data_IF_108413279420
#
_entry.id   IF_108413279420
#
_cell.length_a   1.000
_cell.length_b   1.000
_cell.length_c   1.000
_cell.angle_alpha   90.00
_cell.angle_beta   90.00
_cell.angle_gamma   90.00
#
_symmetry.space_group_name_H-M   'P 1'
#
loop_
_entity.id
_entity.type
_entity.pdbx_description
1 polymer ?
#
# COMPACT_ATOMS: atom_id res chain seq x y z
N UNK A 1 47.37 -0.76 48.23
CA UNK A 1 48.72 -0.98 48.24
C UNK A 1 49.54 -0.05 48.93
N UNK A 2 50.45 -0.37 49.31
CA UNK A 2 51.57 0.06 50.73
C UNK A 2 51.48 1.46 50.95
N UNK A 3 51.39 1.97 51.67
CA UNK A 3 51.74 2.53 53.16
C UNK A 3 53.23 2.92 53.43
N UNK A 4 54.40 3.85 52.85
CA UNK A 4 55.66 4.11 53.31
C UNK A 4 55.08 5.18 54.32
N UNK A 5 55.53 4.83 55.80
CA UNK A 5 55.84 5.51 56.41
C UNK A 5 57.12 6.08 56.71
N UNK A 6 57.99 7.38 56.57
CA UNK A 6 58.91 8.04 56.27
C UNK A 6 58.70 8.22 57.96
N UNK A 7 59.22 7.92 59.01
CA UNK A 7 59.91 8.79 60.42
C UNK A 7 60.89 9.46 60.51
N UNK A 8 60.98 10.78 60.26
CA UNK A 8 61.61 11.80 60.08
C UNK A 8 62.18 11.80 61.56
N UNK A 9 63.02 11.11 62.44
CA UNK A 9 63.67 11.41 63.51
C UNK A 9 64.85 12.42 63.74
N UNK A 10 64.40 13.89 63.92
CA UNK A 10 64.62 15.21 63.95
C UNK A 10 65.92 15.37 65.36
N UNK A 11 66.58 14.86 64.75
CA UNK A 11 68.05 15.28 66.10
C UNK A 11 67.86 16.54 66.51
N UNK A 12 67.86 17.18 66.99
CA UNK A 12 67.08 18.36 68.03
C UNK A 12 68.90 18.67 68.87
N UNK A 13 70.05 19.51 68.00
CA UNK A 13 70.61 20.36 68.07
C UNK A 13 70.38 21.25 69.11
N UNK A 14 70.60 21.62 70.52
CA UNK A 14 70.59 22.84 71.21
C UNK A 14 71.30 23.66 71.13
N UNK A 15 71.68 24.88 70.26
CA UNK A 15 72.41 25.63 70.42
C UNK A 15 71.96 26.45 72.05
N UNK A 16 72.67 26.23 72.91
CA UNK A 16 73.35 27.84 74.28
C UNK A 16 74.14 28.51 73.52
N UNK A 17 72.42 29.53 73.97
CA UNK A 17 73.72 30.74 74.07
C UNK A 17 72.96 32.39 73.40
N UNK A 18 71.85 32.26 73.26
CA UNK A 18 71.86 34.21 72.79
C UNK A 18 70.76 34.31 73.25
N UNK A 19 70.26 34.82 74.78
CA UNK A 19 69.05 36.04 75.10
C UNK A 19 68.89 36.90 74.26
N UNK A 20 68.12 36.78 73.07
CA UNK A 20 67.77 37.75 72.28
C UNK A 20 66.85 38.37 73.32
N UNK A 21 66.56 39.36 74.21
CA UNK A 21 65.88 40.01 74.49
C UNK A 21 64.68 40.99 73.07
N UNK A 22 63.67 39.86 72.90
CA UNK A 22 62.80 40.27 71.72
C UNK A 22 62.12 41.42 72.80
N UNK A 23 61.89 42.68 72.15
CA UNK A 23 61.45 43.88 72.50
C UNK A 23 59.53 43.49 73.19
N UNK A 24 59.22 43.53 73.87
CA UNK A 24 57.73 43.93 74.18
C UNK A 24 57.23 44.11 73.18
N UNK A 25 57.26 45.01 72.53
CA UNK A 25 56.79 45.66 71.08
C UNK A 25 56.45 44.78 70.12
N UNK A 26 58.04 43.86 69.79
CA UNK A 26 57.72 42.82 68.68
C UNK A 26 57.03 41.70 68.99
N UNK A 27 57.53 40.95 70.20
CA UNK A 27 56.31 40.01 70.63
C UNK A 27 55.02 40.35 70.34
N UNK A 28 54.85 41.44 71.07
CA UNK A 28 53.23 41.64 70.70
C UNK A 28 52.39 41.63 69.24
N UNK A 29 53.54 42.46 68.50
CA UNK A 29 53.33 42.73 66.82
C UNK A 29 53.35 41.11 66.35
N UNK A 30 54.44 40.13 66.86
CA UNK A 30 54.35 38.51 66.17
C UNK A 30 52.94 37.91 66.49
N UNK A 31 53.06 37.78 67.75
CA UNK A 31 51.52 37.40 68.71
C UNK A 31 50.03 38.13 67.48
N UNK A 32 50.11 39.21 67.08
CA UNK A 32 48.44 39.77 66.48
C UNK A 32 49.03 39.72 65.25
N UNK A 33 50.16 39.45 64.96
CA UNK A 33 50.45 39.07 63.51
C UNK A 33 49.89 37.28 63.55
N UNK A 34 50.28 36.53 64.04
CA UNK A 34 50.29 34.87 64.11
C UNK A 34 48.40 34.73 64.27
N UNK A 35 48.26 35.68 64.96
CA UNK A 35 46.23 35.40 65.61
C UNK A 35 45.34 35.84 64.56
N UNK A 36 45.98 37.03 63.49
CA UNK A 36 45.69 37.09 62.42
C UNK A 36 45.50 35.83 61.17
N UNK A 37 46.73 35.59 60.89
CA UNK A 37 46.94 34.65 60.34
C UNK A 37 45.83 33.27 60.77
N UNK A 38 46.07 32.97 61.99
CA UNK A 38 45.41 31.72 62.67
C UNK A 38 43.86 32.47 61.76
N UNK A 39 43.00 32.67 62.62
CA UNK A 39 42.23 33.22 61.84
C UNK A 39 41.61 33.33 60.38
N UNK A 40 42.44 33.60 60.01
CA UNK A 40 42.15 33.94 58.63
C UNK A 40 42.01 32.26 58.01
N UNK A 41 43.20 31.62 58.39
CA UNK A 41 43.52 30.18 57.97
C UNK A 41 41.94 29.39 58.76
N UNK A 42 41.43 29.73 59.69
CA UNK A 42 40.29 28.88 60.48
C UNK A 42 39.52 29.21 59.70
N UNK A 43 38.95 30.64 59.15
CA UNK A 43 38.28 30.68 58.44
C UNK A 43 37.98 30.19 56.62
N UNK A 44 39.30 30.31 56.19
CA UNK A 44 39.60 29.48 54.94
C UNK A 44 39.56 27.40 55.08
N UNK A 45 39.66 27.30 56.31
CA UNK A 45 39.12 25.87 56.87
C UNK A 45 37.81 25.65 56.80
N UNK A 46 37.02 26.46 57.12
CA UNK A 46 35.56 26.32 57.15
C UNK A 46 34.74 25.97 55.87
N UNK A 47 35.64 27.72 54.87
CA UNK A 47 34.74 27.39 53.50
C UNK A 47 35.28 26.16 53.09
N UNK A 48 36.82 25.91 52.55
CA UNK A 48 36.89 24.22 52.33
C UNK A 48 36.21 23.31 52.23
N UNK A 49 35.61 23.60 54.02
CA UNK A 49 34.93 22.17 54.35
C UNK A 49 33.31 22.67 54.25
N UNK A 50 33.09 23.77 53.88
CA UNK A 50 31.91 24.08 52.90
C UNK A 50 31.59 23.70 51.85
N UNK A 51 32.64 23.88 51.23
CA UNK A 51 33.23 23.82 49.41
C UNK A 51 32.65 22.07 49.53
N UNK A 52 34.07 21.36 50.18
CA UNK A 52 33.52 19.70 50.10
C UNK A 52 32.22 19.52 50.50
N UNK A 53 31.52 19.42 51.48
CA UNK A 53 30.48 19.15 51.86
C UNK A 53 29.29 19.35 50.38
N UNK A 54 29.86 20.94 49.87
CA UNK A 54 28.50 21.03 48.47
C UNK A 54 29.03 19.98 47.15
N UNK A 55 30.56 19.77 47.08
CA UNK A 55 30.84 19.03 46.16
C UNK A 55 30.55 17.95 46.51
N UNK A 56 30.12 16.90 47.46
CA UNK A 56 29.60 15.64 47.59
C UNK A 56 28.34 15.69 47.74
N UNK A 57 27.57 16.54 47.55
CA UNK A 57 26.24 16.86 48.07
C UNK A 57 25.70 16.70 45.97
N UNK A 58 26.48 17.34 45.15
CA UNK A 58 26.78 17.48 44.03
C UNK A 58 27.21 16.16 43.26
N UNK A 59 27.78 15.68 43.57
CA UNK A 59 28.48 14.81 43.17
C UNK A 59 27.54 13.19 43.35
N UNK A 60 26.54 13.13 44.57
CA UNK A 60 25.28 11.91 44.80
C UNK A 60 24.32 12.43 43.75
N UNK A 61 23.85 13.82 43.83
CA UNK A 61 22.89 14.09 42.72
C UNK A 61 23.13 13.75 41.36
N UNK A 62 24.25 13.91 41.13
CA UNK A 62 24.88 13.51 39.78
C UNK A 62 24.66 12.09 39.53
N UNK A 63 25.32 11.16 40.82
CA UNK A 63 25.44 10.16 40.76
C UNK A 63 23.77 9.40 40.38
N UNK A 64 22.83 9.77 41.19
CA UNK A 64 21.68 9.48 41.03
C UNK A 64 21.06 9.77 39.40
N UNK A 65 21.48 10.62 39.21
CA UNK A 65 20.42 11.33 37.83
C UNK A 65 20.95 10.84 37.05
N UNK A 66 22.89 10.10 36.36
CA UNK A 66 23.04 9.20 35.77
C UNK A 66 22.57 7.92 36.16
N UNK A 67 22.75 7.39 36.74
CA UNK A 67 21.49 5.85 36.99
C UNK A 67 20.01 6.05 36.65
N UNK A 68 19.63 6.80 37.06
CA UNK A 68 17.92 6.91 36.71
C UNK A 68 17.93 7.06 35.07
N UNK A 69 18.96 8.23 34.52
CA UNK A 69 18.64 8.12 32.76
C UNK A 69 19.70 6.96 32.12
N UNK A 70 20.55 6.32 32.79
CA UNK A 70 20.58 4.79 32.42
C UNK A 70 19.60 3.81 32.39
N UNK A 71 19.34 3.79 33.44
CA UNK A 71 17.86 2.73 33.86
C UNK A 71 16.87 3.06 32.58
N UNK A 72 16.32 4.42 32.05
CA UNK A 72 15.31 4.99 31.16
C UNK A 72 16.27 4.57 29.99
N UNK A 73 17.33 5.26 29.64
CA UNK A 73 18.17 4.70 28.38
C UNK A 73 18.01 3.11 28.47
N UNK A 74 18.18 2.48 29.51
CA UNK A 74 18.15 0.82 28.82
C UNK A 74 17.17 -0.04 28.74
N UNK A 75 15.46 0.87 29.28
CA UNK A 75 14.08 0.59 28.86
C UNK A 75 13.66 0.71 27.51
N UNK A 76 14.48 1.83 26.97
CA UNK A 76 14.38 2.48 25.84
C UNK A 76 14.77 1.46 24.99
N UNK A 77 15.95 1.40 24.66
CA UNK A 77 16.83 0.41 23.65
C UNK A 77 16.47 -1.26 23.88
N UNK A 78 15.63 -1.84 24.75
CA UNK A 78 14.93 -2.78 24.82
C UNK A 78 13.67 -2.66 24.07
N UNK A 79 12.76 -1.98 24.28
CA UNK A 79 11.63 -1.19 24.03
C UNK A 79 11.69 -0.69 22.34
N UNK A 80 12.93 -0.13 21.64
CA UNK A 80 13.36 0.08 20.48
C UNK A 80 13.68 -1.59 19.68
N UNK A 81 14.53 -2.31 20.05
CA UNK A 81 14.60 -3.66 20.10
C UNK A 81 13.33 -4.93 19.41
N UNK A 82 12.65 -4.75 20.31
CA UNK A 82 11.25 -5.39 20.05
C UNK A 82 10.19 -4.63 18.66
N UNK A 83 10.42 -3.17 18.80
CA UNK A 83 9.75 -2.96 17.48
C UNK A 83 10.71 -2.91 16.75
N UNK A 84 11.77 -2.64 16.23
CA UNK A 84 12.60 -2.87 15.36
C UNK A 84 12.49 -5.03 14.87
N UNK A 85 12.52 -6.22 15.82
CA UNK A 85 12.25 -6.91 15.57
C UNK A 85 11.11 -7.12 14.54
N UNK A 86 9.78 -6.70 15.20
CA UNK A 86 8.34 -7.00 15.04
C UNK A 86 8.13 -5.92 13.35
N UNK A 87 9.07 -4.59 13.71
CA UNK A 87 9.04 -4.64 12.10
C UNK A 87 9.77 -4.59 10.94
N UNK A 88 10.59 -5.73 11.24
CA UNK A 88 11.18 -7.17 10.45
C UNK A 88 10.23 -7.72 9.86
N UNK A 89 9.64 -8.82 11.10
CA UNK A 89 8.60 -9.73 10.62
C UNK A 89 7.63 -9.23 9.89
N UNK A 90 7.14 -7.98 10.14
CA UNK A 90 6.22 -7.58 8.94
C UNK A 90 6.47 -7.20 7.97
N UNK A 91 7.81 -6.86 7.78
CA UNK A 91 8.49 -6.72 6.48
C UNK A 91 8.29 -8.06 5.69
N UNK A 92 9.07 -8.71 6.04
CA UNK A 92 8.95 -10.21 5.65
C UNK A 92 8.01 -10.68 4.94
N UNK A 93 6.72 -10.37 6.13
CA UNK A 93 4.96 -11.03 6.02
C UNK A 93 4.44 -10.09 4.27
N UNK A 94 4.58 -8.96 4.78
CA UNK A 94 4.33 -8.07 3.58
C UNK A 94 4.63 -8.30 1.97
N UNK A 95 6.19 -8.71 2.14
CA UNK A 95 7.10 -9.03 1.35
C UNK A 95 6.62 -10.32 0.63
N UNK A 96 6.21 -11.27 1.12
CA UNK A 96 5.95 -12.35 0.76
C UNK A 96 4.21 -12.02 0.06
N UNK A 97 3.68 -11.46 0.85
CA UNK A 97 2.14 -11.00 0.48
C UNK A 97 2.21 -10.17 -0.85
N UNK A 98 2.90 -9.64 -0.86
CA UNK A 98 3.47 -8.20 -2.20
C UNK A 98 3.81 -9.32 -3.12
N UNK A 99 4.55 -10.50 -3.35
CA UNK A 99 5.28 -11.31 -4.25
C UNK A 99 4.15 -12.27 -4.65
N UNK A 100 3.08 -13.20 -3.37
CA UNK A 100 1.94 -13.69 -4.55
C UNK A 100 1.32 -12.81 -4.78
N UNK A 101 0.78 -11.87 -4.64
CA UNK A 101 -0.37 -10.89 -5.47
C UNK A 101 0.02 -10.56 -6.52
N UNK A 102 1.58 -10.23 -6.82
CA UNK A 102 2.54 -9.84 -8.32
C UNK A 102 1.83 -11.11 -8.98
N UNK A 103 2.19 -12.25 -8.46
CA UNK A 103 2.31 -13.63 -9.10
C UNK A 103 0.53 -13.77 -9.56
N UNK A 104 -0.10 -13.96 -8.67
CA UNK A 104 -1.52 -14.19 -9.32
C UNK A 104 -1.81 -13.00 -10.06
N UNK A 105 -1.45 -12.07 -10.20
CA UNK A 105 -2.01 -10.75 -11.40
C UNK A 105 -1.09 -10.82 -12.57
N UNK A 106 0.40 -11.34 -12.54
CA UNK A 106 0.91 -11.77 -13.55
C UNK A 106 0.05 -13.17 -14.25
N UNK A 107 -0.11 -14.24 -13.57
CA UNK A 107 -1.27 -15.01 -14.18
C UNK A 107 -2.94 -14.80 -14.88
N UNK A 108 -3.19 -14.23 -13.79
CA UNK A 108 -4.25 -13.58 -15.34
C UNK A 108 -4.03 -12.74 -15.88
N UNK A 109 -3.36 -12.05 -15.93
CA UNK A 109 -3.08 -11.15 -17.23
C UNK A 109 -2.47 -12.39 -17.98
N UNK A 110 -1.70 -12.99 -18.09
CA UNK A 110 -1.11 -14.33 -18.84
C UNK A 110 -2.86 -14.90 -19.41
N UNK A 111 -3.51 -15.39 -18.81
CA UNK A 111 -4.77 -15.92 -19.02
C UNK A 111 -5.86 -15.17 -20.11
N UNK A 112 -6.22 -14.06 -19.84
CA UNK A 112 -7.08 -13.01 -20.89
C UNK A 112 -6.25 -12.69 -21.90
N UNK A 113 -4.69 -12.42 -21.86
CA UNK A 113 -3.92 -12.15 -22.90
C UNK A 113 -4.11 -13.84 -23.78
N UNK A 114 -4.08 -14.70 -23.25
CA UNK A 114 -3.96 -16.03 -24.11
C UNK A 114 -5.45 -16.10 -24.60
N UNK A 115 -6.56 -15.64 -24.00
CA UNK A 115 -7.75 -16.05 -24.56
C UNK A 115 -8.05 -14.89 -25.39
N UNK A 116 -7.59 -13.51 -25.43
CA UNK A 116 -7.77 -12.60 -26.53
C UNK A 116 -7.22 -13.29 -27.60
N UNK A 117 -5.77 -13.63 -27.32
CA UNK A 117 -5.22 -14.09 -29.02
C UNK A 117 -6.18 -15.32 -29.52
N UNK A 118 -6.76 -16.12 -28.49
CA UNK A 118 -7.06 -17.50 -29.64
C UNK A 118 -8.26 -16.93 -29.76
N UNK A 119 -9.31 -16.08 -29.73
CA UNK A 119 -10.57 -15.54 -30.20
C UNK A 119 -9.71 -14.44 -31.55
N UNK A 120 -9.00 -13.42 -31.24
CA UNK A 120 -8.14 -13.09 -32.48
C UNK A 120 -7.72 -13.98 -33.61
N UNK A 121 -7.58 -15.00 -33.34
CA UNK A 121 -6.99 -15.82 -34.45
C UNK A 121 -8.16 -16.31 -34.86
N UNK A 122 -9.19 -17.22 -34.20
CA UNK A 122 -10.21 -17.65 -34.75
C UNK A 122 -11.64 -16.84 -35.38
N UNK A 123 -11.59 -15.60 -34.91
CA UNK A 123 -12.00 -15.18 -35.59
C UNK A 123 -11.88 -13.56 -36.36
N UNK A 124 -10.55 -14.15 -37.17
CA UNK A 124 -9.87 -13.55 -38.23
C UNK A 124 -10.55 -12.55 -38.96
N UNK A 125 -11.15 -13.50 -39.55
CA UNK A 125 -12.42 -13.38 -40.98
C UNK A 125 -13.01 -12.52 -40.75
N UNK A 126 -13.94 -12.66 -40.12
CA UNK A 126 -14.92 -11.79 -39.22
C UNK A 126 -14.37 -10.61 -38.63
N UNK A 127 -13.58 -10.22 -37.96
CA UNK A 127 -12.72 -9.13 -38.05
C UNK A 127 -12.06 -8.16 -39.20
N UNK A 128 -11.34 -8.94 -40.05
CA UNK A 128 -11.03 -8.60 -41.30
C UNK A 128 -12.20 -7.75 -42.01
N UNK A 129 -13.38 -8.79 -42.16
CA UNK A 129 -14.76 -7.57 -42.28
C UNK A 129 -15.83 -6.63 -41.75
N UNK A 130 -14.92 -6.34 -40.70
CA UNK A 130 -15.21 -5.17 -39.41
C UNK A 130 -16.95 -5.52 -38.89
N UNK A 131 -17.19 -6.87 -38.76
CA UNK A 131 -18.50 -7.65 -38.15
C UNK A 131 -17.98 -7.87 -36.72
N UNK A 132 -16.59 -8.45 -36.35
CA UNK A 132 -16.59 -8.20 -35.11
C UNK A 132 -15.53 -7.39 -34.81
N UNK A 133 -15.10 -7.21 -33.57
CA UNK A 133 -13.84 -6.58 -32.76
C UNK A 133 -14.25 -7.37 -31.44
N UNK A 134 -12.60 -7.30 -31.24
CA UNK A 134 -12.19 -7.47 -29.75
C UNK A 134 -11.20 -7.22 -29.03
N UNK A 135 -11.67 -6.40 -27.83
CA UNK A 135 -10.82 -5.54 -27.03
C UNK A 135 -10.86 -6.09 -25.62
N UNK A 136 -9.79 -5.67 -25.57
CA UNK A 136 -9.17 -5.78 -24.00
C UNK A 136 -8.90 -4.21 -23.31
N UNK A 137 -9.49 -4.54 -22.26
CA UNK A 137 -9.50 -2.95 -20.99
C UNK A 137 -9.49 -3.51 -19.94
N UNK A 138 -8.53 -3.29 -18.67
CA UNK A 138 -8.30 -3.54 -17.33
C UNK A 138 -8.70 -5.09 -17.23
N UNK A 139 -8.11 -5.59 -17.92
CA UNK A 139 -8.72 -7.62 -17.47
C UNK A 139 -9.40 -7.96 -18.03
N UNK A 140 -10.38 -6.81 -18.61
CA UNK A 140 -12.34 -7.23 -19.40
C UNK A 140 -11.92 -7.18 -20.71
N UNK A 141 -12.16 -8.79 -21.17
CA UNK A 141 -11.82 -8.93 -22.62
C UNK A 141 -13.69 -8.72 -22.95
N UNK A 142 -13.66 -8.02 -24.14
CA UNK A 142 -14.85 -7.62 -24.80
C UNK A 142 -15.16 -8.03 -25.81
N UNK A 143 -15.88 -8.94 -26.68
CA UNK A 143 -16.18 -9.32 -27.78
C UNK A 143 -17.27 -8.28 -28.29
N UNK A 144 -17.24 -7.55 -29.63
CA UNK A 144 -18.78 -6.91 -30.00
C UNK A 144 -18.26 -7.55 -31.15
N UNK A 145 -19.84 -7.60 -31.84
CA UNK A 145 -20.76 -7.82 -32.89
C UNK A 145 -21.63 -7.35 -33.48
N UNK A 146 -21.61 -6.43 -34.30
CA UNK A 146 -22.41 -5.80 -35.39
C UNK A 146 -23.68 -6.82 -35.59
N UNK A 147 -24.82 -5.72 -35.36
CA UNK A 147 -26.48 -6.66 -35.33
C UNK A 147 -26.40 -7.21 -36.63
N UNK A 148 -26.06 -6.69 -37.63
CA UNK A 148 -26.28 -7.22 -39.44
C UNK A 148 -25.71 -8.70 -39.52
N UNK A 149 -24.93 -9.40 -38.71
CA UNK A 149 -24.05 -10.40 -38.52
C UNK A 149 -24.97 -11.10 -38.03
N UNK A 150 -25.72 -11.22 -36.56
CA UNK A 150 -26.79 -11.53 -35.81
C UNK A 150 -27.81 -11.69 -35.98
N UNK A 151 -28.59 -10.54 -36.54
CA UNK A 151 -29.71 -10.46 -36.36
C UNK A 151 -30.43 -9.77 -37.80
N UNK A 152 -31.57 -10.14 -38.19
CA UNK A 152 -31.78 -9.71 -39.57
C UNK A 152 -32.78 -7.86 -39.07
N UNK A 153 -33.36 -7.11 -39.46
CA UNK A 153 -33.74 -6.14 -38.78
C UNK A 153 -34.96 -6.23 -38.71
N UNK A 154 -34.85 -5.96 -37.15
CA UNK A 154 -36.17 -5.67 -36.27
C UNK A 154 -36.64 -6.59 -35.92
N UNK A 155 -35.47 -7.28 -36.14
CA UNK A 155 -35.41 -9.14 -35.66
C UNK A 155 -34.41 -9.69 -34.33
N UNK A 156 -35.29 -10.46 -32.63
CA UNK A 156 -34.24 -10.77 -31.82
C UNK A 156 -34.06 -11.68 -31.94
N UNK A 157 -34.36 -12.87 -33.29
CA UNK A 157 -33.68 -14.49 -33.97
C UNK A 157 -32.33 -14.02 -34.60
N UNK A 158 -31.61 -14.85 -33.80
CA UNK A 158 -30.35 -14.86 -34.20
C UNK A 158 -30.32 -15.53 -35.93
N UNK A 159 -29.59 -15.30 -36.93
CA UNK A 159 -30.03 -16.01 -37.89
C UNK A 159 -28.89 -16.63 -38.01
N UNK A 160 -28.73 -17.78 -39.17
CA UNK A 160 -27.63 -18.92 -39.19
C UNK A 160 -26.33 -18.27 -39.61
N UNK A 161 -25.55 -17.32 -40.08
CA UNK A 161 -24.49 -16.61 -40.18
C UNK A 161 -24.27 -16.11 -38.23
N UNK A 162 -25.05 -15.79 -38.06
CA UNK A 162 -25.11 -15.13 -36.42
C UNK A 162 -24.68 -16.61 -35.44
N UNK A 163 -25.44 -17.79 -35.77
CA UNK A 163 -24.99 -19.14 -35.31
C UNK A 163 -23.64 -19.14 -35.86
N UNK A 164 -23.40 -19.04 -36.84
CA UNK A 164 -21.47 -19.49 -37.22
C UNK A 164 -20.68 -19.10 -36.25
N UNK A 165 -21.01 -17.67 -36.30
CA UNK A 165 -19.72 -16.96 -35.58
C UNK A 165 -19.97 -16.79 -34.02
N UNK A 166 -21.20 -16.85 -33.69
CA UNK A 166 -21.38 -17.41 -31.98
C UNK A 166 -20.79 -18.68 -31.52
N UNK A 167 -20.91 -19.52 -32.53
CA UNK A 167 -19.77 -20.85 -32.17
C UNK A 167 -18.49 -20.85 -32.15
N UNK A 168 -17.78 -20.08 -32.61
CA UNK A 168 -16.56 -19.72 -32.64
C UNK A 168 -16.24 -19.10 -31.34
N UNK A 169 -17.03 -18.20 -31.11
CA UNK A 169 -17.03 -17.47 -29.70
C UNK A 169 -17.29 -18.50 -28.10
N UNK A 170 -18.21 -19.67 -28.85
CA UNK A 170 -18.52 -20.93 -27.51
C UNK A 170 -17.59 -21.58 -27.61
N UNK A 171 -16.94 -22.01 -28.64
CA UNK A 171 -15.93 -22.75 -27.82
C UNK A 171 -14.69 -22.22 -27.36
N UNK A 172 -14.17 -21.29 -27.38
CA UNK A 172 -13.30 -20.67 -26.62
C UNK A 172 -14.05 -20.00 -24.94
N UNK A 173 -15.52 -19.58 -25.15
CA UNK A 173 -15.74 -19.22 -23.90
C UNK A 173 -15.69 -20.27 -23.18
N UNK A 174 -16.43 -21.93 -23.60
CA UNK A 174 -15.88 -23.47 -22.70
C UNK A 174 -14.76 -23.68 -22.07
N UNK A 175 -13.50 -23.09 -22.18
CA UNK A 175 -11.99 -23.06 -21.76
C UNK A 175 -12.35 -22.43 -20.68
N UNK A 176 -12.77 -20.87 -20.47
CA UNK A 176 -12.65 -19.45 -19.37
C UNK A 176 -13.71 -20.51 -18.18
N UNK A 177 -12.72 -20.43 -17.08
CA UNK A 177 -13.27 -21.15 -16.04
C UNK A 177 -14.05 -20.05 -14.78
N UNK A 178 -13.16 -19.15 -14.83
CA UNK A 178 -12.82 -17.80 -13.63
C UNK A 178 -13.24 -17.01 -13.97
N UNK A 179 -14.17 -16.62 -14.95
CA UNK A 179 -15.32 -15.09 -15.29
C UNK A 179 -16.38 -15.83 -15.70
N UNK A 180 -17.45 -14.83 -15.31
CA UNK A 180 -18.82 -14.53 -15.88
C UNK A 180 -18.87 -14.24 -17.06
N UNK A 181 -20.00 -14.36 -17.97
CA UNK A 181 -20.27 -14.06 -19.09
C UNK A 181 -21.59 -13.19 -19.07
N UNK A 182 -21.06 -12.25 -19.93
CA UNK A 182 -22.24 -10.79 -19.88
C UNK A 182 -22.59 -10.30 -21.34
N UNK A 183 -23.88 -10.81 -21.87
CA UNK A 183 -24.60 -10.34 -22.93
C UNK A 183 -24.78 -8.98 -22.93
N UNK A 184 -24.43 -8.08 -23.53
CA UNK A 184 -24.86 -6.74 -23.64
C UNK A 184 -25.24 -5.87 -25.12
N UNK A 185 -26.60 -5.89 -25.10
CA UNK A 185 -27.73 -5.47 -26.37
C UNK A 185 -27.75 -3.96 -25.73
N UNK A 186 -26.95 -3.54 -27.23
CA UNK A 186 -26.92 -2.14 -27.97
C UNK A 186 -27.82 -1.93 -29.26
N UNK A 187 -28.61 -0.55 -29.20
CA UNK A 187 -28.90 0.00 -30.78
C UNK A 187 -28.96 1.40 -30.57
N UNK A 188 -29.22 1.52 -32.16
CA UNK A 188 -29.11 3.34 -32.36
C UNK A 188 -29.69 4.05 -31.85
N UNK A 189 -29.91 5.50 -31.63
CA UNK A 189 -31.05 6.36 -31.39
C UNK A 189 -32.05 6.53 -32.36
N UNK A 190 -32.36 5.53 -33.25
CA UNK A 190 -34.13 5.67 -34.27
C UNK A 190 -34.63 4.97 -33.41
N UNK A 191 -36.09 6.08 -33.73
CA UNK A 191 -37.15 5.34 -32.44
C UNK A 191 -37.63 4.00 -33.08
N UNK A 192 -38.28 2.94 -32.11
CA UNK A 192 -38.86 1.77 -33.00
C UNK A 192 -40.54 2.64 -33.51
N UNK A 193 -40.44 2.11 -34.79
CA UNK A 193 -42.19 2.60 -35.31
C UNK A 193 -42.65 1.66 -35.77
N UNK A 194 -44.42 1.76 -36.09
CA UNK A 194 -44.74 0.99 -37.00
C UNK A 194 -45.30 -0.74 -36.42
N UNK A 195 -45.58 -1.74 -36.96
CA UNK A 195 -46.07 -2.91 -36.68
C UNK A 195 -44.76 -3.53 -35.63
N UNK A 196 -43.55 -3.21 -35.63
CA UNK A 196 -42.46 -3.13 -34.69
C UNK A 196 -42.60 -2.86 -33.02
N UNK A 197 -43.50 -1.51 -33.25
CA UNK A 197 -43.79 -1.39 -31.56
C UNK A 197 -44.82 -2.57 -30.66
N UNK A 198 -45.70 -3.31 -31.68
CA UNK A 198 -46.50 -4.27 -31.06
C UNK A 198 -45.39 -5.60 -30.17
N UNK A 199 -44.20 -5.72 -30.91
CA UNK A 199 -43.51 -6.43 -30.26
C UNK A 199 -42.25 -6.25 -29.49
N UNK A 200 -41.90 -4.64 -29.56
CA UNK A 200 -40.61 -3.94 -28.78
C UNK A 200 -41.12 -2.75 -28.57
N UNK A 201 -41.74 -1.87 -27.49
CA UNK A 201 -42.13 -0.60 -27.08
C UNK A 201 -41.21 0.21 -27.28
N UNK A 202 -39.78 0.43 -27.06
CA UNK A 202 -38.78 0.86 -27.22
C UNK A 202 -37.63 0.14 -27.41
N UNK A 203 -36.24 1.27 -27.92
CA UNK A 203 -34.90 0.29 -27.94
C UNK A 203 -34.34 -0.46 -26.88
N UNK A 204 -35.03 -0.45 -25.40
CA UNK A 204 -34.86 -1.21 -24.53
C UNK A 204 -35.44 -2.51 -24.49
N UNK A 205 -36.45 -2.96 -24.82
CA UNK A 205 -37.24 -3.90 -24.96
C UNK A 205 -36.50 -4.79 -26.56
N UNK A 206 -35.96 -4.21 -27.21
CA UNK A 206 -34.92 -4.86 -28.78
C UNK A 206 -33.99 -5.24 -27.70
N UNK A 207 -33.11 -3.90 -27.42
CA UNK A 207 -31.77 -4.75 -27.16
C UNK A 207 -31.84 -5.89 -25.96
N UNK A 208 -33.28 -5.75 -24.80
CA UNK A 208 -33.18 -6.87 -23.93
C UNK A 208 -33.46 -8.42 -24.57
N UNK A 209 -33.84 -8.30 -25.27
CA UNK A 209 -34.60 -9.76 -26.07
C UNK A 209 -33.57 -10.21 -26.96
N UNK A 210 -32.53 -9.07 -27.46
CA UNK A 210 -31.41 -9.84 -28.57
C UNK A 210 -30.49 -10.20 -27.51
N UNK A 211 -29.69 -9.20 -26.20
CA UNK A 211 -29.10 -9.96 -25.11
C UNK A 211 -29.46 -11.39 -24.65
N UNK A 212 -30.70 -11.70 -24.67
CA UNK A 212 -31.69 -12.91 -23.86
C UNK A 212 -31.30 -14.16 -24.84
N UNK A 213 -31.55 -13.14 -26.30
CA UNK A 213 -31.63 -14.73 -27.14
C UNK A 213 -30.52 -15.46 -27.37
N UNK A 214 -29.62 -14.15 -27.68
CA UNK A 214 -28.02 -14.82 -27.11
C UNK A 214 -27.38 -15.23 -26.20
N UNK A 215 -27.81 -15.30 -24.86
CA UNK A 215 -27.46 -15.61 -23.94
C UNK A 215 -28.30 -17.16 -24.01
N UNK A 216 -29.12 -17.51 -23.83
CA UNK A 216 -30.21 -18.85 -24.31
C UNK A 216 -29.32 -19.30 -25.34
N UNK A 217 -29.22 -19.40 -26.54
CA UNK A 217 -28.05 -19.95 -27.55
C UNK A 217 -26.78 -20.37 -26.81
N UNK A 218 -26.02 -19.62 -25.87
CA UNK A 218 -25.25 -19.66 -24.99
C UNK A 218 -25.42 -20.73 -23.95
N UNK A 219 -26.42 -20.75 -23.52
CA UNK A 219 -26.98 -21.84 -22.77
C UNK A 219 -27.29 -23.57 -23.08
N UNK A 220 -27.84 -23.10 -24.32
CA UNK A 220 -28.39 -24.73 -25.57
C UNK A 220 -26.93 -25.02 -26.10
N UNK A 221 -25.84 -24.11 -26.08
CA UNK A 221 -24.73 -24.79 -26.67
C UNK A 221 -23.65 -25.34 -25.41
N UNK A 222 -24.12 -25.49 -23.84
CA UNK A 222 -23.93 -26.05 -22.90
C UNK A 222 -22.71 -24.98 -22.53
N UNK A 223 -23.21 -23.99 -22.08
CA UNK A 223 -22.53 -23.01 -20.98
C UNK A 223 -22.99 -22.87 -20.29
N UNK A 224 -22.72 -22.95 -18.84
CA UNK A 224 -23.19 -23.13 -17.70
C UNK A 224 -24.20 -21.89 -17.25
N UNK A 225 -25.85 -21.82 -17.11
CA UNK A 225 -26.21 -20.75 -16.89
C UNK A 225 -25.85 -20.03 -15.80
N UNK A 226 -25.27 -20.49 -14.51
CA UNK A 226 -25.00 -19.42 -13.34
C UNK A 226 -23.65 -18.76 -13.83
N UNK A 227 -22.79 -18.95 -14.81
CA UNK A 227 -22.00 -18.01 -15.58
C UNK A 227 -22.66 -17.08 -16.67
N UNK A 228 -23.73 -16.80 -16.82
CA UNK A 228 -24.94 -16.17 -18.00
C UNK A 228 -25.42 -15.17 -17.00
N UNK A 229 -25.53 -13.72 -17.53
CA UNK A 229 -26.34 -12.91 -17.38
C UNK A 229 -26.36 -11.84 -18.85
N UNK A 230 -27.35 -11.60 -18.84
CA UNK A 230 -27.86 -10.25 -19.87
C UNK A 230 -28.33 -9.08 -19.53
N UNK A 231 -27.65 -7.90 -20.02
CA UNK A 231 -28.07 -6.67 -20.11
C UNK A 231 -28.27 -5.87 -21.30
N UNK A 232 -29.14 -5.24 -21.34
CA UNK A 232 -29.69 -3.55 -21.75
C UNK A 232 -29.20 -2.66 -21.64
N UNK A 233 -29.00 -1.84 -22.55
CA UNK A 233 -28.68 -0.73 -22.61
C UNK A 233 -29.29 0.24 -23.34
N UNK A 234 -30.05 -0.27 -24.67
CA UNK A 234 -30.90 0.82 -25.56
C UNK A 234 -29.98 1.53 -26.29
N UNK A 235 -30.13 2.61 -26.81
CA UNK A 235 -29.21 3.79 -27.27
C UNK A 235 -28.73 4.35 -26.74
N UNK A 236 -28.25 4.32 -25.21
CA UNK A 236 -27.76 5.02 -24.05
C UNK A 236 -26.13 5.62 -23.82
N UNK A 237 -25.46 4.14 -24.60
CA UNK A 237 -24.36 3.36 -24.46
C UNK A 237 -23.74 3.38 -25.83
N UNK A 238 -23.57 4.54 -26.86
CA UNK A 238 -23.39 4.92 -27.71
C UNK A 238 -21.82 4.76 -28.07
N UNK A 239 -21.44 3.95 -29.27
CA UNK A 239 -19.46 4.06 -29.44
C UNK A 239 -19.26 4.45 -30.78
N UNK A 240 -20.24 5.22 -31.12
CA UNK A 240 -20.23 5.80 -32.51
C UNK A 240 -21.25 7.25 -32.74
N UNK A 241 -20.89 7.76 -33.78
CA UNK A 241 -21.87 8.86 -34.16
C UNK A 241 -23.20 8.50 -34.76
N UNK A 242 -24.65 8.87 -34.26
CA UNK A 242 -25.85 8.33 -34.43
C UNK A 242 -26.26 9.32 -35.78
N UNK A 243 -25.67 10.38 -35.92
CA UNK A 243 -25.43 11.17 -36.91
C UNK A 243 -25.15 10.49 -38.43
N UNK A 244 -24.25 9.78 -38.34
CA UNK A 244 -23.91 8.87 -39.93
C UNK A 244 -24.65 7.56 -39.77
N UNK A 245 -25.14 6.81 -41.06
CA UNK A 245 -25.43 5.57 -41.31
C UNK A 245 -24.11 4.44 -40.27
N UNK A 246 -22.91 4.59 -40.83
CA UNK A 246 -21.63 3.63 -40.29
C UNK A 246 -21.55 3.86 -38.68
N UNK A 247 -21.67 5.01 -38.02
CA UNK A 247 -22.18 5.07 -36.83
C UNK A 247 -22.99 4.58 -36.05
N UNK A 248 -24.11 4.92 -36.69
CA UNK A 248 -25.57 3.61 -36.07
C UNK A 248 -25.24 2.52 -36.12
N UNK A 249 -24.62 1.97 -37.24
CA UNK A 249 -24.61 0.66 -38.11
C UNK A 249 -23.29 0.37 -36.81
N UNK A 250 -22.70 0.86 -36.40
CA UNK A 250 -21.49 0.35 -34.93
C UNK A 250 -22.62 0.85 -33.68
N UNK A 251 -23.05 1.10 -33.88
CA UNK A 251 -24.16 1.30 -32.45
C UNK A 251 -24.84 0.03 -32.13
N UNK A 252 -25.47 -0.43 -33.06
CA UNK A 252 -26.52 -1.82 -32.98
C UNK A 252 -25.21 -2.85 -33.09
N UNK A 253 -25.46 -3.07 -32.03
CA UNK A 253 -24.32 -4.31 -31.78
C UNK A 253 -24.29 -5.25 -30.11
N UNK A 254 -23.97 -6.48 -30.27
CA UNK A 254 -23.90 -7.27 -28.84
C UNK A 254 -22.86 -7.09 -28.15
N UNK A 255 -22.48 -7.19 -27.63
CA UNK A 255 -21.02 -7.30 -26.24
C UNK A 255 -21.18 -8.57 -25.76
N UNK A 256 -20.47 -9.52 -25.78
CA UNK A 256 -19.83 -10.74 -25.20
C UNK A 256 -18.73 -10.17 -24.37
N UNK A 257 -19.45 -9.95 -22.96
CA UNK A 257 -18.51 -9.61 -22.00
C UNK A 257 -17.60 -10.50 -20.77
N UNK A 258 -16.52 -10.62 -20.45
CA UNK A 258 -16.05 -11.69 -19.87
C UNK A 258 -15.69 -10.88 -18.37
N UNK A 259 -16.46 -10.74 -17.49
CA UNK A 259 -16.42 -10.17 -15.59
C UNK A 259 -15.86 -11.54 -14.98
N UNK A 260 -15.05 -10.38 -13.94
CA UNK A 260 -14.93 -11.44 -12.67
C UNK A 260 -16.56 -12.22 -12.17
N UNK A 261 -15.50 -13.69 -11.41
CA UNK A 261 -17.05 -13.89 -10.78
C UNK A 261 -16.92 -13.04 -9.47
N UNK A 262 -18.25 -12.84 -9.16
CA UNK A 262 -18.76 -12.23 -8.01
C UNK A 262 -18.66 -13.41 -6.90
#
# INVERSE_FOLDING_TARGET
>A
MRNTFLTITALALVPLGATACVSKSEYTKAVDSAEVRYNALEAQNARLKSDLADAGKRGEELERTLMMKSGELGKNIVDLRQRVSGLEDDNARLTREAAEATKAREQKVREVSSTYDQLVAKMKGEIDKGQVTISELKGRLTVNMVEAILFDSGKAEVKQEGLVVLGKVIEILKTVNDKSIRIEGHTDNKPIVGPLTQRFSTNWELSAARAITVARYLQKQGIEPTKLSAAAFGEFKSVADNATLEGRARNRRIEIVLVPKE
#
